data_IF_979251496511
#
_entry.id   IF_979251496511
#
_cell.length_a   1.000
_cell.length_b   1.000
_cell.length_c   1.000
_cell.angle_alpha   90.00
_cell.angle_beta   90.00
_cell.angle_gamma   90.00
#
_symmetry.space_group_name_H-M   'P 1'
#
loop_
_entity.id
_entity.type
_entity.pdbx_description
1 polymer ?
#
# COMPACT_ATOMS: atom_id res chain seq x y z
N UNK A 1 -15.79 -32.22 -12.18
CA UNK A 1 -14.45 -31.73 -11.05
C UNK A 1 -15.25 -30.73 -9.96
N UNK A 2 -14.32 -30.67 -9.03
CA UNK A 2 -15.23 -30.18 -7.50
C UNK A 2 -14.54 -28.84 -7.46
N UNK A 3 -15.52 -27.30 -8.28
CA UNK A 3 -15.44 -26.22 -7.99
C UNK A 3 -15.55 -25.57 -6.55
N UNK A 4 -15.65 -26.16 -5.54
CA UNK A 4 -16.01 -26.22 -4.02
C UNK A 4 -14.61 -25.32 -4.03
N UNK A 5 -14.62 -24.31 -2.77
CA UNK A 5 -13.64 -23.99 -2.20
C UNK A 5 -13.40 -25.05 -0.56
N UNK A 6 -12.02 -24.88 -0.54
CA UNK A 6 -12.23 -26.13 0.89
C UNK A 6 -13.10 -25.70 2.04
N UNK A 7 -13.30 -26.22 2.56
CA UNK A 7 -14.65 -26.17 3.96
C UNK A 7 -16.16 -26.52 2.47
N UNK A 8 -16.14 -26.77 1.71
CA UNK A 8 -17.21 -26.77 1.14
C UNK A 8 -18.13 -25.61 0.79
N UNK A 9 -17.48 -24.10 0.93
CA UNK A 9 -18.05 -23.24 1.08
C UNK A 9 -18.35 -22.53 -0.41
N UNK A 10 -19.46 -21.70 -0.66
CA UNK A 10 -20.04 -21.20 -1.97
C UNK A 10 -19.54 -19.68 -2.23
N UNK A 11 -18.22 -19.46 -1.97
CA UNK A 11 -17.66 -17.89 -1.63
C UNK A 11 -16.43 -17.99 -0.85
N UNK A 12 -15.51 -17.49 -1.41
CA UNK A 12 -14.49 -16.77 -0.54
C UNK A 12 -14.30 -15.64 -0.64
N UNK A 13 -14.29 -14.52 0.89
CA UNK A 13 -14.16 -13.36 0.52
C UNK A 13 -12.65 -12.83 1.18
N UNK A 14 -12.29 -11.95 -0.13
CA UNK A 14 -10.25 -11.47 0.40
C UNK A 14 -11.31 -9.93 0.80
N UNK A 15 -10.76 -9.70 1.51
CA UNK A 15 -10.95 -8.06 2.74
C UNK A 15 -9.47 -7.44 2.10
N UNK A 16 -9.70 -6.94 1.51
CA UNK A 16 -8.43 -5.82 1.14
C UNK A 16 -8.54 -4.46 1.24
N UNK A 17 -7.23 -3.78 2.24
CA UNK A 17 -7.14 -2.37 2.75
C UNK A 17 -6.21 -1.53 2.57
N UNK A 18 -6.13 -0.75 1.20
CA UNK A 18 -5.26 0.01 0.86
C UNK A 18 -4.47 0.97 1.89
N UNK A 19 -3.06 1.19 2.86
CA UNK A 19 -2.35 1.97 3.01
C UNK A 19 -1.66 2.99 2.47
N UNK A 20 -2.20 4.11 1.61
CA UNK A 20 -1.37 5.08 0.94
C UNK A 20 -1.17 6.23 1.43
N UNK A 21 -1.84 6.48 2.46
CA UNK A 21 -1.45 7.73 2.88
C UNK A 21 -0.42 8.07 3.52
N UNK A 22 0.24 9.25 3.02
CA UNK A 22 1.50 9.96 3.60
C UNK A 22 2.82 9.82 2.52
N UNK A 23 2.48 8.51 1.53
CA UNK A 23 3.60 8.15 0.42
C UNK A 23 2.77 8.70 -0.77
N UNK A 24 1.89 9.37 -0.73
CA UNK A 24 1.20 10.76 -2.10
C UNK A 24 2.72 10.94 -2.66
N UNK A 25 2.77 11.93 -4.02
CA UNK A 25 3.28 12.81 -4.24
C UNK A 25 3.13 14.21 -3.47
N UNK A 26 3.89 14.95 -2.46
CA UNK A 26 3.55 15.95 -2.30
C UNK A 26 4.52 17.30 -1.92
N UNK A 27 4.28 18.01 -2.28
CA UNK A 27 5.10 19.57 -2.59
C UNK A 27 5.83 19.75 -1.56
N UNK A 28 5.05 19.22 -0.43
CA UNK A 28 5.85 19.23 1.20
C UNK A 28 7.37 17.83 1.09
N UNK A 29 6.91 17.31 0.57
CA UNK A 29 8.36 16.22 0.24
C UNK A 29 9.22 16.75 -0.69
N UNK A 30 9.09 17.74 -1.66
CA UNK A 30 9.83 17.92 -2.60
C UNK A 30 9.64 17.27 -3.67
N UNK A 31 8.53 16.88 -4.08
CA UNK A 31 7.81 16.46 -5.24
C UNK A 31 7.68 17.45 -6.39
N UNK A 32 7.44 17.30 -7.51
CA UNK A 32 7.21 18.16 -8.53
C UNK A 32 5.90 18.99 -8.67
N UNK A 33 5.00 17.96 -8.17
CA UNK A 33 3.65 18.17 -7.45
C UNK A 33 2.92 16.76 -6.97
N UNK A 34 1.37 17.91 -6.35
CA UNK A 34 0.99 17.01 -5.68
C UNK A 34 -0.26 15.60 -6.58
N UNK A 35 -0.27 14.42 -5.79
CA UNK A 35 -0.78 13.26 -6.62
C UNK A 35 -2.35 13.95 -6.75
N UNK A 36 -2.60 13.87 -8.03
CA UNK A 36 -4.82 13.75 -8.51
C UNK A 36 -5.47 13.39 -7.00
N UNK A 37 -6.48 13.60 -6.69
CA UNK A 37 -7.60 13.10 -6.14
C UNK A 37 -8.25 12.55 -7.32
N UNK A 38 -8.08 11.36 -6.96
CA UNK A 38 -8.72 10.07 -8.33
C UNK A 38 -10.06 10.35 -8.14
N UNK A 39 -10.80 10.66 -7.32
CA UNK A 39 -11.83 10.64 -7.29
C UNK A 39 -12.79 11.40 -8.14
N UNK A 40 -12.11 12.87 -8.28
CA UNK A 40 -12.32 13.75 -8.48
C UNK A 40 -12.21 14.46 -9.84
N UNK A 41 -10.50 13.45 -10.69
CA UNK A 41 -9.84 13.63 -11.57
C UNK A 41 -9.17 14.90 -11.91
N UNK A 42 -9.03 15.84 -10.74
CA UNK A 42 -8.39 17.23 -10.63
C UNK A 42 -7.31 17.33 -10.59
N UNK A 43 -6.45 17.59 -11.94
CA UNK A 43 -4.81 17.62 -11.64
C UNK A 43 -5.02 19.26 -11.85
N UNK A 44 -4.07 19.52 -10.51
CA UNK A 44 -3.51 20.98 -10.55
C UNK A 44 -1.94 21.04 -11.96
N UNK A 45 -2.31 22.30 -12.71
CA UNK A 45 -1.41 22.60 -13.65
C UNK A 45 -0.37 23.14 -12.80
N UNK A 46 -0.46 23.95 -11.76
CA UNK A 46 1.26 24.58 -11.41
C UNK A 46 1.41 23.68 -10.12
N UNK A 47 3.09 23.20 -9.53
CA UNK A 47 3.09 23.04 -8.14
C UNK A 47 2.82 23.77 -7.01
N UNK A 48 1.59 23.70 -6.69
CA UNK A 48 1.61 24.66 -5.24
C UNK A 48 0.45 23.21 -4.61
N UNK A 49 0.98 23.29 -3.09
CA UNK A 49 0.16 22.75 -2.23
C UNK A 49 -1.31 22.07 -2.59
N UNK A 50 -1.77 20.90 -2.60
CA UNK A 50 -3.26 20.79 -2.16
C UNK A 50 -3.50 20.43 -0.95
N UNK A 51 -3.92 21.89 0.17
CA UNK A 51 -4.64 21.28 1.65
C UNK A 51 -5.71 20.23 1.14
N UNK A 52 -6.90 20.05 0.50
CA UNK A 52 -7.60 19.45 0.51
C UNK A 52 -7.33 17.91 0.39
N UNK A 53 -6.21 17.57 -0.47
CA UNK A 53 -5.65 16.19 -0.52
C UNK A 53 -4.89 15.68 1.08
N UNK A 54 -4.05 16.94 1.29
CA UNK A 54 -3.34 16.91 2.26
C UNK A 54 -4.04 16.29 3.23
N UNK A 55 -5.10 16.92 3.71
CA UNK A 55 -6.36 16.58 4.71
C UNK A 55 -6.93 15.42 4.83
N UNK A 56 -7.73 15.27 3.28
CA UNK A 56 -7.73 13.72 3.14
C UNK A 56 -6.73 12.48 3.53
N UNK A 57 -5.81 12.89 3.51
CA UNK A 57 -5.01 11.78 3.58
C UNK A 57 -4.56 11.44 4.99
N UNK A 58 -4.53 12.55 5.25
CA UNK A 58 -4.37 12.30 7.15
C UNK A 58 -5.51 12.23 7.59
N UNK A 59 -6.50 12.37 6.96
CA UNK A 59 -7.18 11.44 7.70
C UNK A 59 -7.96 10.16 8.07
N UNK A 60 -7.61 9.55 6.57
CA UNK A 60 -7.31 8.10 6.47
C UNK A 60 -6.18 7.66 7.59
N UNK A 61 -5.37 8.10 7.86
CA UNK A 61 -4.03 7.56 8.92
C UNK A 61 -5.07 7.83 10.53
N UNK A 62 -5.23 8.87 10.41
CA UNK A 62 -5.70 9.41 11.91
C UNK A 62 -7.26 8.44 11.68
N UNK A 63 -8.31 8.81 11.66
CA UNK A 63 -9.46 8.24 11.48
C UNK A 63 -9.83 7.58 11.22
N UNK A 64 -9.80 6.86 9.62
CA UNK A 64 -9.59 6.11 8.97
C UNK A 64 -9.56 4.65 8.85
N UNK A 65 -7.86 4.87 9.36
CA UNK A 65 -7.52 3.00 9.50
C UNK A 65 -8.17 2.64 10.99
N UNK A 66 -8.04 3.53 12.10
CA UNK A 66 -8.56 3.29 13.36
C UNK A 66 -9.69 1.97 13.56
N UNK A 67 -10.93 2.98 12.55
CA UNK A 67 -12.04 2.74 12.33
C UNK A 67 -12.30 1.64 11.30
N UNK A 68 -11.23 1.22 10.87
CA UNK A 68 -11.22 -0.05 9.68
C UNK A 68 -10.98 -1.34 10.64
N UNK A 69 -9.92 -1.23 11.22
CA UNK A 69 -9.18 -2.06 12.43
C UNK A 69 -10.18 -2.17 13.51
N UNK A 70 -11.08 -1.52 14.14
CA UNK A 70 -12.38 -1.61 14.65
C UNK A 70 -13.30 -2.39 14.18
N UNK A 71 -13.71 -2.47 13.16
CA UNK A 71 -14.69 -2.79 12.43
C UNK A 71 -14.21 -4.09 12.15
N UNK A 72 -12.89 -4.91 11.78
CA UNK A 72 -12.43 -6.01 11.31
C UNK A 72 -12.51 -6.38 12.68
N UNK A 73 -11.97 -6.02 13.67
CA UNK A 73 -11.73 -6.71 14.98
C UNK A 73 -13.45 -6.94 15.67
N UNK A 74 -14.62 -6.22 15.54
CA UNK A 74 -15.90 -6.34 15.71
C UNK A 74 -16.17 -7.64 14.88
N UNK A 75 -16.26 -7.99 13.77
CA UNK A 75 -16.28 -9.07 13.17
C UNK A 75 -15.50 -10.34 12.88
N UNK A 76 -14.27 -10.01 13.77
CA UNK A 76 -13.53 -11.26 13.87
C UNK A 76 -12.86 -11.49 12.55
N UNK A 77 -12.54 -10.85 11.28
CA UNK A 77 -12.39 -10.90 10.03
C UNK A 77 -10.87 -10.21 9.94
N UNK A 78 -10.34 -11.31 9.47
CA UNK A 78 -8.60 -10.53 8.74
C UNK A 78 -8.67 -9.86 7.41
N UNK A 79 -7.93 -9.16 7.10
CA UNK A 79 -7.58 -8.52 6.22
C UNK A 79 -6.26 -8.58 5.67
N UNK A 80 -6.13 -8.59 3.93
CA UNK A 80 -4.94 -7.88 3.36
C UNK A 80 -4.55 -6.36 3.61
N UNK A 81 -3.68 -6.03 4.58
CA UNK A 81 -3.35 -3.83 4.38
C UNK A 81 -2.35 -4.17 3.06
N UNK A 82 -2.59 -3.56 1.83
CA UNK A 82 -1.78 -3.09 0.66
C UNK A 82 -1.09 -2.40 1.51
N UNK A 83 0.09 -1.76 1.72
CA UNK A 83 0.65 -0.77 1.91
C UNK A 83 1.90 -0.37 1.60
N UNK A 84 1.77 1.18 0.72
CA UNK A 84 3.19 1.78 0.79
C UNK A 84 3.72 1.74 1.88
N UNK A 85 5.61 1.43 1.82
CA UNK A 85 6.26 1.20 2.54
C UNK A 85 6.41 3.10 3.81
N UNK A 86 6.33 3.78 2.95
CA UNK A 86 6.84 5.55 3.34
C UNK A 86 5.76 5.47 4.43
N UNK A 87 4.40 5.27 3.71
CA UNK A 87 2.87 5.26 4.87
C UNK A 87 3.16 4.52 6.33
N UNK A 88 3.24 3.58 6.08
CA UNK A 88 3.81 2.72 7.66
C UNK A 88 4.89 3.27 8.35
N UNK A 89 5.98 3.99 7.58
CA UNK A 89 7.15 4.06 8.03
C UNK A 89 6.22 5.84 8.70
N UNK A 90 5.61 6.78 8.09
CA UNK A 90 5.26 8.04 8.82
C UNK A 90 3.76 8.04 10.16
N UNK A 91 3.58 6.18 9.88
CA UNK A 91 2.31 5.56 10.94
C UNK A 91 2.84 4.52 11.24
N UNK A 92 3.86 4.52 12.23
CA UNK A 92 4.63 3.37 12.93
C UNK A 92 3.60 2.13 14.29
N UNK A 93 2.62 3.28 14.76
CA UNK A 93 1.39 2.74 15.69
C UNK A 93 0.52 1.80 14.82
N UNK A 94 0.12 2.43 13.17
CA UNK A 94 -0.61 1.65 12.66
C UNK A 94 -0.43 0.80 12.07
N UNK A 95 1.42 0.87 11.42
CA UNK A 95 2.27 -0.84 11.49
C UNK A 95 1.94 -1.65 12.58
N UNK A 96 2.30 -1.40 13.75
CA UNK A 96 2.27 -2.34 15.18
C UNK A 96 0.99 -2.60 15.20
N UNK A 97 0.15 -2.03 15.18
CA UNK A 97 -1.82 -2.46 15.39
C UNK A 97 -2.21 -3.56 14.25
N UNK A 98 -1.70 -3.30 12.85
CA UNK A 98 -1.45 -4.03 12.05
C UNK A 98 -1.03 -5.64 11.79
N UNK A 99 -0.18 -6.01 12.12
CA UNK A 99 0.12 -6.54 12.50
C UNK A 99 0.13 -7.50 13.95
N UNK A 100 0.04 -7.16 15.34
CA UNK A 100 -0.47 -7.62 16.53
C UNK A 100 -2.17 -7.65 15.92
N UNK A 101 -3.09 -7.35 15.61
CA UNK A 101 -4.51 -7.95 14.85
C UNK A 101 -4.11 -8.79 14.29
N UNK A 102 -2.97 -9.29 13.78
CA UNK A 102 -2.95 -10.77 12.91
C UNK A 102 -3.29 -10.62 11.52
N UNK A 103 -3.26 -9.43 11.26
CA UNK A 103 -3.55 -9.14 9.86
C UNK A 103 -2.40 -9.54 8.42
N UNK A 104 -2.37 -9.58 7.21
CA UNK A 104 -1.16 -9.53 6.21
C UNK A 104 -0.58 -8.19 5.94
N UNK A 105 0.66 -7.86 6.02
CA UNK A 105 1.02 -6.62 5.23
C UNK A 105 1.35 -7.27 3.80
N UNK A 106 0.80 -6.62 2.73
CA UNK A 106 1.35 -6.46 1.30
C UNK A 106 1.83 -5.19 0.63
N UNK A 107 3.02 -5.83 -0.03
CA UNK A 107 3.97 -4.39 -0.33
C UNK A 107 3.00 -3.72 -1.55
N UNK A 108 2.83 -2.50 -1.21
CA UNK A 108 2.48 -1.75 -2.53
C UNK A 108 3.25 -0.66 -3.05
N UNK A 109 4.56 -0.86 -3.15
CA UNK A 109 5.86 -0.25 -3.29
C UNK A 109 6.36 0.85 -2.50
N UNK A 110 7.65 1.08 -2.63
CA UNK A 110 8.40 2.17 -1.53
C UNK A 110 7.47 3.27 -1.32
N UNK A 111 7.06 4.28 -2.27
CA UNK A 111 5.92 5.58 -2.01
C UNK A 111 4.94 5.06 -3.07
N UNK A 112 3.68 5.61 -2.79
CA UNK A 112 2.72 5.11 -3.76
C UNK A 112 2.98 5.94 -5.45
N UNK A 113 3.47 5.14 -6.35
CA UNK A 113 3.62 5.56 -7.51
C UNK A 113 3.85 4.94 -8.71
N UNK A 114 3.45 4.80 -9.88
CA UNK A 114 3.54 3.93 -10.88
C UNK A 114 4.84 3.23 -10.89
N UNK A 115 5.16 2.29 -11.52
CA UNK A 115 6.70 1.54 -11.81
C UNK A 115 7.06 2.25 -13.18
N UNK A 116 5.68 2.55 -13.83
CA UNK A 116 5.75 2.37 -15.79
C UNK A 116 6.90 3.73 -16.02
N UNK A 117 8.37 3.13 -16.42
CA UNK A 117 9.42 4.00 -17.07
C UNK A 117 10.13 3.99 -16.40
N UNK A 118 10.11 3.41 -15.01
CA UNK A 118 11.76 2.62 -14.45
C UNK A 118 12.14 1.80 -15.02
N UNK A 119 13.91 2.33 -15.03
CA UNK A 119 14.58 1.37 -15.54
C UNK A 119 14.50 0.04 -14.22
N UNK A 120 15.18 -1.40 -15.00
CA UNK A 120 15.30 -2.51 -14.19
C UNK A 120 15.67 -2.35 -12.96
N UNK A 121 16.97 -1.58 -13.22
CA UNK A 121 17.96 -1.51 -11.79
C UNK A 121 17.03 -0.06 -10.80
N UNK A 122 16.44 0.49 -11.34
CA UNK A 122 15.32 1.50 -10.58
C UNK A 122 14.36 1.24 -9.81
N UNK A 123 13.47 -0.17 -10.83
CA UNK A 123 12.32 -0.96 -10.16
C UNK A 123 13.12 -1.73 -9.36
N UNK A 124 14.06 -2.37 -9.15
CA UNK A 124 14.96 -3.56 -8.55
C UNK A 124 14.99 -2.81 -6.84
N UNK A 125 15.53 -1.50 -7.33
CA UNK A 125 15.85 -0.61 -5.76
C UNK A 125 14.61 -0.21 -5.46
N UNK A 126 13.85 0.19 -5.65
CA UNK A 126 12.44 0.47 -5.55
C UNK A 126 11.53 -0.86 -5.09
N UNK A 127 11.92 -1.97 -5.28
CA UNK A 127 11.33 -3.17 -4.59
C UNK A 127 11.96 -3.35 -3.20
N UNK A 128 13.19 -3.33 -3.67
CA UNK A 128 14.21 -3.43 -2.39
C UNK A 128 13.85 -2.56 -1.14
N UNK A 129 13.61 -1.53 -1.56
CA UNK A 129 13.17 -0.29 -0.25
C UNK A 129 11.78 -0.58 0.24
N UNK A 130 11.22 -0.85 -0.68
CA UNK A 130 9.74 -1.02 -0.33
C UNK A 130 9.96 -2.31 0.84
N UNK A 131 10.67 -3.61 0.50
CA UNK A 131 10.88 -4.35 1.30
C UNK A 131 11.17 -4.42 2.93
N UNK A 132 12.89 -3.58 2.78
CA UNK A 132 13.54 -3.42 3.69
C UNK A 132 12.74 -2.56 4.26
N UNK A 133 11.85 -1.19 4.29
CA UNK A 133 11.11 -0.60 4.96
C UNK A 133 10.24 -0.75 5.57
N UNK A 134 8.89 -2.07 5.06
CA UNK A 134 8.25 -2.82 5.63
C UNK A 134 8.97 -3.96 6.75
N UNK A 135 9.68 -4.82 6.61
CA UNK A 135 10.78 -5.60 7.61
C UNK A 135 10.75 -4.59 8.50
N UNK A 136 11.32 -3.77 8.87
CA UNK A 136 11.77 -2.57 9.77
C UNK A 136 10.77 -2.40 10.49
N UNK A 137 9.22 -1.68 9.97
CA UNK A 137 8.77 -1.50 10.47
C UNK A 137 7.74 -2.29 11.08
N UNK A 138 7.35 -3.31 9.90
CA UNK A 138 5.98 -4.36 10.68
C UNK A 138 7.24 -5.72 11.54
N UNK A 139 8.41 -5.56 11.24
CA UNK A 139 8.61 -6.90 11.79
C UNK A 139 8.31 -7.89 11.21
N UNK A 140 8.12 -7.84 9.89
CA UNK A 140 7.95 -9.19 9.54
C UNK A 140 7.86 -8.66 7.29
N UNK A 141 8.63 -9.91 6.63
CA UNK A 141 8.62 -9.21 5.41
C UNK A 141 7.60 -9.76 4.63
N UNK A 142 7.17 -8.34 3.72
CA UNK A 142 5.81 -8.91 2.89
C UNK A 142 6.39 -10.08 1.88
N UNK A 143 5.04 -10.97 1.66
CA UNK A 143 5.48 -12.23 0.96
C UNK A 143 4.49 -11.40 -0.78
N UNK A 144 3.17 -10.45 -0.14
CA UNK A 144 2.57 -10.05 -1.91
C UNK A 144 3.14 -8.98 -2.27
N UNK A 145 2.76 -8.43 -3.37
CA UNK A 145 2.72 -7.05 -4.15
C UNK A 145 1.79 -6.92 -5.07
N UNK A 146 1.58 -5.52 -4.56
CA UNK A 146 0.41 -4.67 -5.42
C UNK A 146 0.91 -3.68 -5.94
N UNK A 147 0.92 -3.59 -7.56
CA UNK A 147 1.69 -2.22 -8.02
C UNK A 147 0.22 -1.72 -8.53
N UNK A 148 1.00 0.02 -8.20
CA UNK A 148 -0.02 0.87 -8.60
C UNK A 148 0.07 0.95 -10.10
N UNK A 149 -1.54 1.28 -10.61
CA UNK A 149 -1.59 0.61 -11.83
C UNK A 149 -0.78 0.38 -12.97
N UNK A 150 0.04 0.78 -13.49
CA UNK A 150 1.15 0.58 -14.50
C UNK A 150 1.99 0.33 -13.95
N UNK A 151 2.92 -0.88 -14.42
CA UNK A 151 3.82 -1.89 -14.02
C UNK A 151 4.56 -2.01 -15.12
N UNK A 152 6.13 -2.09 -15.19
CA UNK A 152 7.20 -2.47 -16.35
C UNK A 152 6.98 -3.71 -16.96
N UNK A 153 7.64 -3.95 -18.17
CA UNK A 153 7.48 -5.64 -18.47
C UNK A 153 8.52 -6.55 -16.86
N UNK A 154 9.59 -5.82 -16.59
CA UNK A 154 10.24 -6.79 -15.90
C UNK A 154 9.88 -6.86 -14.38
N UNK A 155 9.15 -6.17 -14.08
CA UNK A 155 8.44 -6.53 -12.86
C UNK A 155 8.05 -7.47 -12.06
N UNK A 156 7.48 -8.28 -12.73
CA UNK A 156 7.04 -9.86 -12.52
C UNK A 156 8.50 -10.63 -12.20
N UNK A 157 9.40 -10.48 -13.00
CA UNK A 157 10.66 -10.79 -13.05
C UNK A 157 11.56 -10.65 -11.48
N UNK A 158 11.13 -9.29 -11.35
CA UNK A 158 12.37 -8.39 -10.62
C UNK A 158 11.26 -9.12 -9.00
N UNK A 159 10.02 -9.38 -9.01
CA UNK A 159 9.48 -9.81 -7.78
C UNK A 159 9.67 -11.16 -7.52
N UNK A 160 9.94 -11.99 -8.27
CA UNK A 160 9.97 -13.45 -8.32
C UNK A 160 11.20 -13.11 -7.57
N UNK A 161 12.79 -12.78 -8.48
CA UNK A 161 13.56 -12.09 -7.88
C UNK A 161 14.47 -12.14 -6.47
N UNK A 162 12.72 -10.90 -5.96
CA UNK A 162 13.17 -10.79 -4.47
C UNK A 162 12.13 -11.75 -4.10
N UNK A 163 12.13 -12.62 -3.97
CA UNK A 163 11.14 -13.73 -3.52
C UNK A 163 10.02 -13.43 -2.86
N UNK A 164 8.87 -12.85 -3.77
CA UNK A 164 7.37 -12.42 -3.70
C UNK A 164 6.30 -13.67 -4.08
N UNK A 165 5.82 -14.06 -3.97
CA UNK A 165 4.94 -15.38 -4.19
C UNK A 165 3.93 -14.93 -4.95
#
# INVERSE_FOLDING_TARGET
MSTGWSNGARLALSLVVNVEEGAEQSIRDGDRGPDPVDELGIVLKKPVRNFGNESNYEYGIREGAPRVLALLAKYQMRATFTASAVALERAPQLATQIVAAGHEVCAHGFRWQAQLGMTVDTEREFIASAVSSIERTCGQRPVGWLSRYLHTEDTRQLLADAGFQ
#
